data_IF_718045283805
#
_entry.id   IF_718045283805
#
_cell.length_a   1.000
_cell.length_b   1.000
_cell.length_c   1.000
_cell.angle_alpha   90.00
_cell.angle_beta   90.00
_cell.angle_gamma   90.00
#
_symmetry.space_group_name_H-M   'P 1'
#
loop_
_entity.id
_entity.type
_entity.pdbx_description
1 polymer ?
#
# COMPACT_ATOMS: atom_id res chain seq x y z
N UNK A 1 27.62 -4.88 20.71
CA UNK A 1 27.18 -3.36 20.18
C UNK A 1 27.76 -3.80 18.84
N UNK A 2 27.24 -2.66 17.69
CA UNK A 2 27.56 -3.08 16.76
C UNK A 2 28.48 -1.42 16.71
N UNK A 3 29.27 -1.22 15.56
CA UNK A 3 29.94 0.60 15.49
C UNK A 3 29.38 1.35 14.34
N UNK A 4 29.25 2.86 14.51
CA UNK A 4 28.57 3.40 13.48
C UNK A 4 29.61 3.06 12.17
N UNK A 5 30.35 3.40 12.10
CA UNK A 5 30.92 2.70 11.03
C UNK A 5 30.48 0.98 10.19
N UNK A 6 30.46 0.31 11.20
CA UNK A 6 29.28 -1.10 10.76
C UNK A 6 28.01 -0.58 9.80
N UNK A 7 27.25 0.21 10.90
CA UNK A 7 26.01 0.65 10.66
C UNK A 7 26.08 0.99 9.21
N UNK A 8 27.02 2.24 8.87
CA UNK A 8 27.54 2.73 7.43
C UNK A 8 27.88 1.48 6.91
N UNK A 9 28.76 0.30 6.67
CA UNK A 9 29.05 -0.06 5.85
C UNK A 9 27.63 -1.14 5.25
N UNK A 10 26.77 -1.36 6.23
CA UNK A 10 25.44 -2.41 6.26
C UNK A 10 24.45 -1.84 5.11
N UNK A 11 24.19 -0.06 5.77
CA UNK A 11 23.70 0.31 4.68
C UNK A 11 23.82 0.69 3.38
N UNK A 12 25.22 1.25 2.95
CA UNK A 12 25.93 1.17 1.80
C UNK A 12 25.74 -0.02 0.95
N UNK A 13 25.81 -1.36 1.49
CA UNK A 13 25.86 -2.87 1.18
C UNK A 13 24.21 -2.49 0.58
N UNK A 14 23.25 -2.55 1.57
CA UNK A 14 21.70 -2.00 0.81
C UNK A 14 21.51 -1.54 -0.26
N UNK A 15 22.36 -0.22 -0.24
CA UNK A 15 22.14 0.79 -0.94
C UNK A 15 22.77 -0.19 -2.79
N UNK A 16 23.88 -0.44 -2.66
CA UNK A 16 24.52 -0.96 -3.74
C UNK A 16 24.26 -2.74 -4.52
N UNK A 17 23.23 -3.66 -3.51
CA UNK A 17 22.41 -4.25 -3.40
C UNK A 17 20.70 -4.19 -4.17
N UNK A 18 19.78 -2.80 -3.63
CA UNK A 18 18.79 -2.89 -4.01
C UNK A 18 18.27 -2.37 -5.57
N UNK A 19 18.59 -2.65 -6.88
CA UNK A 19 18.08 -1.94 -7.77
C UNK A 19 16.66 -1.89 -7.67
N UNK A 20 16.61 -0.49 -7.61
CA UNK A 20 15.79 0.64 -7.57
C UNK A 20 14.24 0.63 -6.31
N UNK A 21 14.88 0.56 -5.54
CA UNK A 21 13.54 0.78 -4.37
C UNK A 21 14.04 1.65 -3.12
N UNK A 22 13.74 2.96 -2.85
CA UNK A 22 14.13 4.32 -1.33
C UNK A 22 16.16 4.41 -1.66
N UNK A 23 16.16 4.33 -2.60
CA UNK A 23 17.76 5.16 -2.63
C UNK A 23 18.37 6.01 -1.40
N UNK A 24 17.46 7.33 -1.96
CA UNK A 24 17.12 8.47 -1.44
C UNK A 24 17.14 7.92 0.38
N UNK A 25 16.48 7.51 0.58
CA UNK A 25 15.86 7.43 2.10
C UNK A 25 17.39 6.75 2.74
N UNK A 26 17.98 5.78 2.24
CA UNK A 26 18.97 5.39 2.55
C UNK A 26 20.29 6.20 2.38
N UNK A 27 19.97 7.01 1.69
CA UNK A 27 20.96 8.33 1.87
C UNK A 27 21.18 9.40 2.65
N UNK A 28 19.22 9.68 3.02
CA UNK A 28 19.28 10.45 4.08
C UNK A 28 19.34 9.46 5.28
N UNK A 29 19.44 8.31 6.01
CA UNK A 29 19.93 7.62 7.08
C UNK A 29 21.42 7.80 7.05
N UNK A 30 22.08 7.31 6.04
CA UNK A 30 23.17 7.48 6.17
C UNK A 30 23.91 8.70 6.28
N UNK A 31 23.40 10.09 5.38
CA UNK A 31 23.60 11.31 5.71
C UNK A 31 23.30 11.59 7.06
N UNK A 32 22.02 11.32 8.25
CA UNK A 32 21.78 11.25 9.48
C UNK A 32 23.29 11.10 10.12
N UNK A 33 23.55 9.48 9.83
CA UNK A 33 24.25 8.67 10.60
C UNK A 33 25.74 9.38 10.68
N UNK A 34 25.84 9.42 9.74
CA UNK A 34 27.42 10.67 9.44
C UNK A 34 27.84 11.84 10.19
N UNK A 35 26.43 12.37 10.52
CA UNK A 35 26.68 13.92 11.15
C UNK A 35 26.51 13.69 12.43
N UNK A 36 26.60 12.44 12.81
CA UNK A 36 26.49 11.61 14.90
C UNK A 36 27.98 11.82 15.01
N UNK A 37 28.15 11.96 16.05
CA UNK A 37 29.52 11.62 17.01
C UNK A 37 28.84 9.72 17.18
N UNK A 38 30.12 9.17 17.61
CA UNK A 38 30.22 7.54 17.82
C UNK A 38 29.33 7.67 19.16
N UNK A 39 29.16 8.85 20.17
CA UNK A 39 28.30 8.30 21.08
C UNK A 39 26.53 8.77 21.06
N UNK A 40 26.54 9.91 20.25
CA UNK A 40 25.11 9.74 19.72
C UNK A 40 24.54 8.14 19.25
N UNK A 41 25.30 8.28 18.49
CA UNK A 41 24.88 7.19 17.87
C UNK A 41 24.44 6.08 18.43
N UNK A 42 25.28 5.64 19.44
CA UNK A 42 25.57 4.48 20.02
C UNK A 42 23.67 4.55 20.62
N UNK A 43 23.93 5.87 21.63
CA UNK A 43 22.92 5.99 22.67
C UNK A 43 21.16 5.85 21.59
N UNK A 44 21.18 6.22 20.45
CA UNK A 44 20.06 6.32 19.53
C UNK A 44 20.24 5.01 18.90
N UNK A 45 20.56 4.32 18.98
CA UNK A 45 21.25 2.66 18.63
C UNK A 45 20.36 1.66 19.73
N UNK A 46 20.98 2.15 20.90
CA UNK A 46 20.49 1.33 22.36
C UNK A 46 18.82 1.57 22.36
N UNK A 47 17.73 3.05 21.95
CA UNK A 47 17.23 3.47 22.20
C UNK A 47 16.05 2.89 21.44
N UNK A 48 16.60 2.48 19.87
CA UNK A 48 15.73 2.47 18.82
C UNK A 48 15.86 0.80 18.31
N UNK A 49 17.03 -0.54 18.94
CA UNK A 49 16.92 -1.90 18.74
C UNK A 49 17.47 -2.24 20.12
N UNK A 50 17.88 -1.75 20.59
CA UNK A 50 18.16 -2.39 21.89
C UNK A 50 19.33 -2.30 22.78
N UNK A 51 19.59 -2.61 24.01
CA UNK A 51 21.35 -2.51 24.79
C UNK A 51 22.80 -3.20 23.71
N UNK A 52 21.95 -4.74 23.63
CA UNK A 52 22.37 -6.06 23.16
C UNK A 52 22.43 -5.69 21.60
N UNK A 53 22.32 -4.43 20.55
CA UNK A 53 22.24 -4.53 19.33
C UNK A 53 23.02 -5.24 18.28
N UNK A 54 22.75 -5.83 17.56
CA UNK A 54 23.36 -6.56 16.35
C UNK A 54 23.62 -6.20 15.30
N UNK A 55 24.33 -6.49 14.32
CA UNK A 55 24.21 -6.13 13.17
C UNK A 55 22.89 -6.01 12.30
N UNK A 56 22.51 -7.99 12.46
CA UNK A 56 21.40 -8.27 12.12
C UNK A 56 19.93 -7.73 12.68
N UNK A 57 20.22 -7.36 13.64
CA UNK A 57 19.44 -6.63 14.55
C UNK A 57 19.01 -5.31 13.75
N UNK A 58 19.77 -4.63 13.36
CA UNK A 58 20.36 -3.17 12.33
C UNK A 58 19.38 -3.76 11.36
N UNK A 59 19.81 -4.88 10.17
CA UNK A 59 19.23 -4.81 9.24
C UNK A 59 17.94 -4.96 9.21
N UNK A 60 17.48 -6.03 10.43
CA UNK A 60 16.27 -6.09 10.39
C UNK A 60 15.03 -4.99 10.48
N UNK A 61 15.82 -3.83 11.65
CA UNK A 61 15.22 -2.54 11.85
C UNK A 61 15.11 -1.83 10.92
N UNK A 62 16.23 -1.73 9.43
CA UNK A 62 16.81 -0.84 8.70
C UNK A 62 15.11 -1.08 7.66
N UNK A 63 15.01 -2.55 7.64
CA UNK A 63 14.48 -3.01 6.23
C UNK A 63 12.93 -2.94 6.77
N UNK A 64 12.16 -3.13 8.41
CA UNK A 64 11.36 -2.31 8.83
C UNK A 64 10.96 -0.87 9.05
N UNK A 65 11.80 -0.49 8.56
CA UNK A 65 11.65 1.11 8.86
C UNK A 65 11.47 1.82 7.11
N UNK A 66 12.16 0.83 5.79
CA UNK A 66 12.10 1.03 4.73
C UNK A 66 10.45 0.23 4.15
N UNK A 67 9.95 -0.56 4.76
CA UNK A 67 8.35 -0.80 4.87
C UNK A 67 7.33 -0.08 5.79
N UNK A 68 8.01 0.53 6.84
CA UNK A 68 7.27 1.85 7.52
C UNK A 68 6.84 2.67 6.88
N UNK A 69 8.16 3.82 6.18
CA UNK A 69 8.51 4.58 5.57
C UNK A 69 7.78 4.65 4.24
N UNK A 70 7.00 3.30 3.42
CA UNK A 70 6.90 2.94 2.63
C UNK A 70 5.32 3.29 3.12
N UNK A 71 4.85 3.14 3.85
CA UNK A 71 3.52 3.48 4.26
C UNK A 71 3.13 5.13 3.99
N UNK A 72 4.04 6.07 4.09
CA UNK A 72 3.48 7.85 3.71
C UNK A 72 3.41 8.29 2.89
N UNK A 73 3.82 6.94 1.24
CA UNK A 73 3.35 8.17 0.47
C UNK A 73 2.37 7.69 -0.39
N UNK A 74 1.01 7.08 0.29
CA UNK A 74 -0.22 7.67 -0.43
C UNK A 74 -0.30 8.05 -1.44
N UNK A 75 -0.08 7.77 -2.59
CA UNK A 75 -0.84 8.16 -3.83
C UNK A 75 -2.40 8.20 -4.11
N UNK A 76 -3.00 9.75 -3.73
CA UNK A 76 -4.28 9.69 -4.36
C UNK A 76 -4.59 9.34 -5.49
N UNK A 77 -5.35 8.62 -5.95
CA UNK A 77 -6.08 8.20 -7.11
C UNK A 77 -7.31 8.96 -7.52
N UNK A 78 -8.10 9.25 -6.22
CA UNK A 78 -9.49 9.93 -6.03
C UNK A 78 -9.96 9.80 -4.95
N UNK A 79 -11.30 10.64 -4.71
CA UNK A 79 -11.66 10.57 -3.34
C UNK A 79 -11.72 9.60 -2.38
N UNK A 80 -12.23 8.24 -2.99
CA UNK A 80 -11.93 7.24 -2.43
C UNK A 80 -10.71 6.53 -2.20
N UNK A 81 -10.15 6.54 -2.69
CA UNK A 81 -8.90 5.68 -3.26
C UNK A 81 -7.59 5.68 -3.61
N UNK A 82 -6.81 5.30 -2.73
CA UNK A 82 -5.22 5.53 -2.64
C UNK A 82 -4.82 4.60 -3.02
N UNK A 83 -3.16 4.87 -2.96
CA UNK A 83 -2.46 3.29 -2.95
C UNK A 83 -0.90 3.49 -2.90
N UNK A 84 -0.24 2.44 -2.37
CA UNK A 84 1.28 2.76 -1.95
C UNK A 84 2.31 1.36 -2.63
N UNK A 85 3.27 1.42 -2.97
CA UNK A 85 4.22 0.56 -3.53
C UNK A 85 4.85 -0.09 -2.25
N UNK A 86 4.61 -1.98 -2.21
CA UNK A 86 5.14 -2.57 -1.63
C UNK A 86 5.75 -3.52 -1.89
N UNK A 87 7.10 -3.52 -2.16
CA UNK A 87 8.13 -4.64 -3.30
C UNK A 87 7.15 -4.25 -4.66
N UNK A 88 7.17 -5.35 -4.90
CA UNK A 88 6.39 -5.54 -6.61
C UNK A 88 4.44 -6.14 -6.53
N UNK A 89 4.53 -5.15 -5.37
CA UNK A 89 2.43 -4.89 -5.31
C UNK A 89 2.67 -3.56 -4.76
N UNK A 90 1.40 -3.41 -5.70
CA UNK A 90 0.23 -2.03 -5.61
C UNK A 90 -0.52 -2.22 -4.57
N UNK A 91 -0.66 -1.54 -3.14
CA UNK A 91 -1.09 -1.65 -2.35
C UNK A 91 -2.50 -0.91 -2.21
N UNK A 92 -3.86 -1.27 -2.30
CA UNK A 92 -4.68 -0.04 -2.27
C UNK A 92 -5.11 0.25 -1.24
N UNK A 93 -5.39 1.49 -0.62
CA UNK A 93 -6.48 1.91 0.58
C UNK A 93 -7.54 2.51 0.13
N UNK A 94 -8.35 1.61 0.48
CA UNK A 94 -10.03 2.08 0.42
C UNK A 94 -10.46 2.98 1.71
N UNK A 95 -10.92 4.02 1.62
CA UNK A 95 -11.58 4.76 2.66
C UNK A 95 -13.24 4.49 2.74
N UNK A 96 -13.25 3.89 3.85
CA UNK A 96 -14.66 2.94 4.14
C UNK A 96 -15.78 4.66 4.72
N UNK A 97 -15.24 5.66 4.48
CA UNK A 97 -15.74 6.22 5.46
C UNK A 97 -17.17 7.15 4.72
N UNK A 98 -17.23 7.02 3.16
CA UNK A 98 -18.22 6.91 2.40
C UNK A 98 -19.12 6.06 1.83
N UNK A 99 -19.03 5.01 2.13
CA UNK A 99 -20.10 3.91 1.91
C UNK A 99 -20.96 3.85 2.68
N UNK A 100 -22.13 4.75 2.34
CA UNK A 100 -23.51 4.35 2.82
C UNK A 100 -24.64 4.19 1.53
N UNK A 101 -25.64 3.69 1.63
CA UNK A 101 -26.38 2.77 0.82
C UNK A 101 -26.61 3.15 -0.38
N UNK A 102 -26.57 4.56 -0.53
CA UNK A 102 -26.73 5.06 -1.83
C UNK A 102 -25.65 5.70 -2.65
N UNK A 103 -24.06 5.24 -2.27
CA UNK A 103 -22.66 5.78 -2.42
C UNK A 103 -22.19 4.16 -2.88
N UNK A 104 -23.13 3.08 -2.22
CA UNK A 104 -22.27 1.66 -2.26
C UNK A 104 -22.52 1.45 -3.90
N UNK A 105 -23.50 1.76 -4.99
CA UNK A 105 -23.44 2.14 -6.27
C UNK A 105 -22.02 3.07 -6.57
N UNK A 106 -21.41 3.68 -6.03
CA UNK A 106 -20.31 4.30 -6.69
C UNK A 106 -19.18 3.89 -6.32
N UNK A 107 -19.02 3.34 -5.03
CA UNK A 107 -17.77 2.45 -4.79
C UNK A 107 -17.01 2.14 -5.45
N UNK A 108 -18.26 1.00 -6.77
CA UNK A 108 -17.61 0.75 -7.82
C UNK A 108 -17.07 1.11 -8.47
N UNK A 109 -17.21 2.29 -9.60
CA UNK A 109 -17.18 3.04 -10.22
C UNK A 109 -15.64 4.00 -9.58
N UNK A 110 -15.73 4.21 -8.50
CA UNK A 110 -14.17 4.71 -7.71
C UNK A 110 -13.05 3.84 -7.75
N UNK A 111 -13.77 2.74 -7.62
CA UNK A 111 -12.46 1.20 -7.67
C UNK A 111 -12.13 1.19 -9.14
N UNK A 112 -12.80 1.04 -10.03
CA UNK A 112 -12.75 0.62 -11.70
C UNK A 112 -11.65 2.04 -12.01
N UNK A 113 -11.92 3.31 -11.49
CA UNK A 113 -10.97 4.53 -12.15
C UNK A 113 -9.98 4.27 -11.60
N UNK A 114 -9.67 3.91 -9.89
CA UNK A 114 -8.67 3.74 -9.45
C UNK A 114 -7.53 2.56 -10.00
N UNK A 115 -8.07 1.46 -10.64
CA UNK A 115 -7.54 0.75 -11.09
C UNK A 115 -6.82 1.05 -12.44
N UNK A 116 -7.76 1.44 -13.23
CA UNK A 116 -7.51 2.04 -14.35
C UNK A 116 -5.99 2.97 -14.78
N UNK A 117 -5.94 3.56 -13.82
CA UNK A 117 -5.33 4.51 -13.17
C UNK A 117 -3.92 3.66 -13.09
N UNK A 118 -4.20 2.50 -12.47
CA UNK A 118 -2.89 1.77 -12.36
C UNK A 118 -2.12 0.71 -12.68
N UNK A 119 -3.30 0.63 -13.86
CA UNK A 119 -3.10 -0.04 -15.25
C UNK A 119 -1.65 0.70 -16.04
N UNK A 120 -1.59 1.64 -15.88
CA UNK A 120 -0.66 2.20 -16.45
C UNK A 120 0.88 2.06 -15.76
N UNK A 121 0.81 2.33 -14.37
CA UNK A 121 1.52 2.13 -13.55
C UNK A 121 2.03 0.00 -13.73
N UNK A 122 1.18 -0.62 -13.62
CA UNK A 122 1.74 -2.12 -13.84
C UNK A 122 2.22 -2.57 -15.46
N UNK A 123 1.62 -1.39 -16.27
CA UNK A 123 2.56 -1.71 -18.07
C UNK A 123 3.95 -1.00 -17.65
N UNK A 124 4.33 0.01 -16.40
CA UNK A 124 5.38 0.62 -16.78
C UNK A 124 6.30 -0.10 -15.90
N UNK A 125 5.82 -0.73 -14.73
CA UNK A 125 6.79 -1.58 -13.59
C UNK A 125 6.69 -2.90 -13.31
N UNK A 126 7.41 -3.47 -13.12
CA UNK A 126 7.25 -5.04 -12.87
C UNK A 126 6.77 -5.54 -11.31
N UNK A 127 5.02 -5.13 -11.14
CA UNK A 127 4.69 -5.23 -10.64
C UNK A 127 3.38 -6.70 -11.09
N UNK A 128 3.27 -7.51 -9.57
CA UNK A 128 2.89 -8.56 -9.78
C UNK A 128 1.33 -8.44 -9.32
N UNK A 129 1.33 -7.70 -8.42
CA UNK A 129 -0.36 -7.63 -7.91
C UNK A 129 -0.54 -6.89 -7.67
N UNK A 130 -1.83 -5.85 -7.64
CA UNK A 130 -2.68 -5.11 -7.03
C UNK A 130 -3.66 -5.88 -6.09
N UNK A 131 -3.22 -5.53 -4.16
CA UNK A 131 -3.62 -6.04 -3.31
C UNK A 131 -4.64 -4.89 -2.62
N UNK A 132 -5.47 -5.49 -2.01
CA UNK A 132 -5.84 -4.62 -0.35
C UNK A 132 -6.15 -5.53 0.49
N UNK A 133 -6.37 -4.87 2.08
CA UNK A 133 -7.15 -5.68 3.00
C UNK A 133 -7.88 -4.92 3.60
N UNK A 134 -9.07 -5.67 3.78
CA UNK A 134 -10.08 -5.06 4.39
C UNK A 134 -11.15 -5.80 5.61
N UNK A 135 -11.62 -5.33 6.69
CA UNK A 135 -11.92 -5.58 7.70
C UNK A 135 -13.74 -4.77 7.87
N UNK A 136 -14.34 -5.65 8.27
CA UNK A 136 -15.53 -4.59 8.24
C UNK A 136 -16.68 -5.72 9.57
N UNK A 137 -16.75 -4.81 10.58
CA UNK A 137 -17.69 -5.53 11.36
C UNK A 137 -18.87 -5.73 10.69
N UNK A 138 -19.38 -4.94 10.43
CA UNK A 138 -20.93 -5.19 9.54
C UNK A 138 -20.90 -6.34 8.19
N UNK A 139 -21.90 -7.00 8.87
CA UNK A 139 -21.74 -8.72 7.49
C UNK A 139 -22.20 -8.35 6.47
N UNK A 140 -23.57 -7.17 6.58
CA UNK A 140 -23.70 -6.96 5.50
C UNK A 140 -22.93 -5.90 4.12
N UNK A 141 -22.25 -4.52 4.58
CA UNK A 141 -21.13 -4.67 4.28
C UNK A 141 -20.65 -5.23 3.92
N UNK A 142 -19.70 -6.26 4.88
CA UNK A 142 -18.50 -7.50 4.08
C UNK A 142 -19.28 -7.50 3.09
N UNK A 143 -20.03 -8.19 2.86
CA UNK A 143 -20.71 -9.31 1.49
C UNK A 143 -20.77 -7.87 0.66
N UNK A 144 -21.52 -7.09 0.36
CA UNK A 144 -21.48 -5.70 -0.40
C UNK A 144 -19.69 -5.69 -1.15
N UNK A 145 -18.99 -5.50 -0.07
CA UNK A 145 -17.49 -5.09 -0.72
C UNK A 145 -16.79 -6.91 -1.03
N UNK A 146 -16.91 -7.60 -0.78
CA UNK A 146 -16.36 -8.86 -1.09
C UNK A 146 -17.38 -8.97 -2.53
N UNK A 147 -18.19 -8.71 -2.56
CA UNK A 147 -19.29 -9.47 -3.83
C UNK A 147 -18.17 -8.06 -4.97
N UNK A 148 -18.23 -6.29 -4.64
CA UNK A 148 -17.72 -5.73 -5.95
C UNK A 148 -16.04 -6.14 -5.94
N UNK A 149 -15.77 -6.46 -4.99
CA UNK A 149 -14.02 -7.03 -5.37
C UNK A 149 -13.97 -8.15 -6.43
N UNK A 150 -14.94 -9.34 -6.07
CA UNK A 150 -15.02 -10.30 -7.15
C UNK A 150 -15.86 -9.91 -8.41
N UNK A 151 -16.32 -9.01 -8.48
CA UNK A 151 -17.11 -8.40 -9.61
C UNK A 151 -16.23 -7.71 -10.51
N UNK A 152 -15.00 -6.82 -9.89
CA UNK A 152 -13.61 -6.78 -10.48
C UNK A 152 -12.54 -7.43 -10.68
N UNK A 153 -12.97 -8.28 -10.55
CA UNK A 153 -11.68 -9.66 -11.00
C UNK A 153 -11.10 -10.10 -9.84
N UNK A 154 -11.07 -9.95 -8.09
CA UNK A 154 -10.30 -9.95 -7.74
C UNK A 154 -10.57 -11.24 -6.74
N UNK A 155 -9.58 -11.94 -6.42
CA UNK A 155 -9.45 -13.18 -5.57
C UNK A 155 -9.48 -12.49 -4.15
N UNK A 156 -10.26 -13.59 -3.46
CA UNK A 156 -10.80 -13.08 -1.93
C UNK A 156 -10.03 -14.14 -1.05
N UNK A 157 -9.37 -13.63 -0.24
CA UNK A 157 -8.95 -15.22 0.75
C UNK A 157 -9.61 -14.19 2.18
N UNK A 158 -9.17 -15.21 3.26
CA UNK A 158 -9.17 -14.72 4.50
C UNK A 158 -7.94 -14.49 4.76
N UNK A 159 -7.50 -13.10 5.58
CA UNK A 159 -6.16 -12.73 6.24
C UNK A 159 -5.65 -13.53 6.91
N UNK A 160 -4.17 -14.13 6.88
CA UNK A 160 -3.32 -14.34 7.12
C UNK A 160 -3.09 -14.21 8.97
N UNK A 161 -2.51 -14.38 9.65
CA UNK A 161 -2.10 -14.86 11.30
C UNK A 161 -1.78 -13.28 11.55
N UNK A 162 -0.68 -12.58 10.42
CA UNK A 162 -0.27 -10.86 10.95
C UNK A 162 -1.33 -10.80 10.70
N UNK A 163 -2.55 -10.06 10.08
CA UNK A 163 -3.35 -9.33 9.81
C UNK A 163 -4.47 -9.75 10.81
N UNK A 164 -4.74 -10.47 11.52
CA UNK A 164 -5.47 -10.88 12.04
C UNK A 164 -5.53 -10.70 13.71
N UNK A 165 -3.78 -10.00 13.99
CA UNK A 165 -3.34 -9.03 15.05
C UNK A 165 -3.32 -7.54 14.95
N UNK A 166 -3.95 -6.66 13.84
CA UNK A 166 -4.47 -5.86 13.20
C UNK A 166 -5.79 -5.89 13.17
N UNK A 167 -6.33 -6.39 12.14
CA UNK A 167 -7.77 -6.09 12.32
C UNK A 167 -8.36 -7.57 12.60
N UNK A 168 -9.70 -7.04 13.17
CA UNK A 168 -10.74 -8.36 13.59
C UNK A 168 -11.50 -8.95 12.03
N UNK A 169 -11.15 -10.36 12.01
CA UNK A 169 -11.77 -10.95 10.41
C UNK A 169 -10.91 -10.44 9.50
N UNK A 170 -10.00 -10.11 9.40
CA UNK A 170 -9.30 -9.68 8.00
C UNK A 170 -9.25 -10.26 6.64
N UNK A 171 -10.05 -9.52 5.39
CA UNK A 171 -9.86 -10.80 4.56
C UNK A 171 -8.92 -9.70 3.24
N UNK A 172 -7.77 -10.58 2.49
CA UNK A 172 -6.92 -10.02 1.55
C UNK A 172 -8.08 -10.26 0.57
N UNK A 173 -7.79 -8.74 -0.83
CA UNK A 173 -7.93 -9.08 -1.94
C UNK A 173 -7.13 -8.84 -3.21
N UNK A 174 -7.04 -9.91 -3.94
CA UNK A 174 -6.02 -9.84 -5.10
C UNK A 174 -6.28 -9.87 -6.26
N UNK A 175 -5.38 -8.74 -7.11
CA UNK A 175 -5.65 -8.84 -8.55
C UNK A 175 -4.35 -9.34 -9.62
N UNK A 176 -4.65 -10.13 -10.17
CA UNK A 176 -3.04 -9.99 -10.67
C UNK A 176 -2.87 -9.18 -11.90
N UNK A 177 -1.53 -9.10 -12.13
CA UNK A 177 -1.36 -8.06 -13.51
C UNK A 177 -2.13 -8.82 -14.95
N UNK A 178 -1.72 -10.10 -15.05
CA UNK A 178 -2.53 -10.54 -16.18
C UNK A 178 -4.09 -10.09 -16.68
N UNK A 179 -4.84 -10.60 -15.46
CA UNK A 179 -6.52 -10.11 -15.65
C UNK A 179 -6.09 -8.45 -15.90
N UNK A 180 -5.74 -7.04 -15.28
CA UNK A 180 -5.71 -6.06 -15.07
C UNK A 180 -5.09 -5.38 -16.77
N UNK A 181 -4.12 -6.35 -17.45
CA UNK A 181 -3.75 -5.91 -18.60
C UNK A 181 -4.24 -6.54 -19.80
N UNK A 182 -5.98 -7.83 -19.33
CA UNK A 182 -5.96 -8.23 -20.79
C UNK A 182 -7.41 -7.43 -21.08
N UNK A 183 -7.42 -7.90 -21.92
CA UNK A 183 -8.57 -7.53 -22.84
C UNK A 183 -10.36 -7.37 -21.72
N UNK A 184 -10.42 -9.02 -21.47
CA UNK A 184 -10.95 -8.87 -20.08
C UNK A 184 -11.76 -7.88 -19.15
N UNK A 185 -10.74 -7.49 -18.39
CA UNK A 185 -10.91 -6.17 -17.65
C UNK A 185 -11.37 -4.82 -18.32
N UNK A 186 -11.14 -4.67 -19.53
CA UNK A 186 -11.83 -3.61 -20.60
C UNK A 186 -13.72 -3.92 -20.07
N UNK A 187 -14.04 -5.50 -20.70
CA UNK A 187 -15.27 -5.89 -20.11
C UNK A 187 -16.24 -5.65 -19.02
N UNK A 188 -15.23 -5.98 -17.78
CA UNK A 188 -15.30 -5.70 -16.43
C UNK A 188 -15.60 -4.07 -16.31
N UNK A 189 -14.70 -3.62 -16.53
CA UNK A 189 -14.51 -2.19 -16.20
C UNK A 189 -16.27 -1.70 -16.65
N UNK A 190 -16.08 -1.82 -18.00
CA UNK A 190 -17.30 -1.16 -18.80
C UNK A 190 -18.61 -1.34 -17.76
N UNK A 191 -18.79 -2.79 -17.27
CA UNK A 191 -20.17 -3.14 -16.68
C UNK A 191 -20.15 -2.16 -15.43
N UNK A 192 -19.21 -1.68 -14.84
CA UNK A 192 -18.86 -0.91 -13.61
C UNK A 192 -19.59 0.82 -14.16
N UNK A 193 -19.29 0.94 -15.47
CA UNK A 193 -18.98 2.87 -15.69
C UNK A 193 -20.60 3.16 -16.35
N UNK A 194 -20.55 1.97 -17.10
CA UNK A 194 -22.11 1.93 -18.52
C UNK A 194 -23.12 2.41 -17.54
N UNK A 195 -23.85 3.87 -18.12
CA UNK A 195 -25.03 4.18 -17.07
C UNK A 195 -24.75 4.80 -16.01
N UNK A 196 -23.63 4.99 -15.34
CA UNK A 196 -23.51 5.32 -14.07
C UNK A 196 -23.13 6.91 -14.51
N UNK A 197 -23.19 7.60 -13.25
CA UNK A 197 -22.40 9.11 -13.29
C UNK A 197 -21.23 9.04 -12.64
N UNK A 198 -20.45 9.78 -13.97
CA UNK A 198 -19.14 10.37 -13.74
C UNK A 198 -18.28 10.50 -12.56
N UNK A 199 -17.34 10.55 -11.92
CA UNK A 199 -16.52 10.47 -10.67
C UNK A 199 -16.40 12.07 -10.39
N UNK A 200 -16.37 13.09 -11.38
CA UNK A 200 -16.66 14.47 -11.48
C UNK A 200 -17.99 15.07 -11.32
N UNK A 201 -19.13 14.20 -11.92
CA UNK A 201 -20.37 14.22 -11.88
C UNK A 201 -21.02 13.75 -10.54
N UNK A 202 -20.26 12.62 -9.65
CA UNK A 202 -20.21 12.15 -8.22
C UNK A 202 -19.46 13.06 -7.15
N UNK A 203 -18.75 13.57 -7.30
CA UNK A 203 -18.01 15.11 -6.35
C UNK A 203 -18.78 16.43 -6.72
N UNK A 204 -18.89 16.54 -8.00
CA UNK A 204 -19.64 17.80 -8.15
C UNK A 204 -20.83 17.73 -7.29
N UNK A 205 -21.46 17.01 -7.26
CA UNK A 205 -23.16 16.54 -6.45
C UNK A 205 -22.64 17.03 -5.27
N UNK A 206 -21.54 16.17 -4.68
CA UNK A 206 -21.45 16.18 -2.84
C UNK A 206 -21.10 17.76 -2.37
N UNK A 207 -20.20 18.06 -3.42
CA UNK A 207 -20.24 19.63 -3.19
C UNK A 207 -21.26 20.56 -2.64
N UNK A 208 -22.87 20.37 -3.78
CA UNK A 208 -23.31 21.18 -3.99
C UNK A 208 -24.56 20.75 -2.09
N UNK A 209 -24.40 19.14 -1.92
CA UNK A 209 -25.26 18.99 -0.82
C UNK A 209 -24.66 19.31 0.62
N UNK A 210 -23.82 20.24 0.34
CA UNK A 210 -23.20 20.49 2.05
C UNK A 210 -23.15 22.04 1.81
#
# INVERSE_FOLDING_TARGET
MFTRQEAINVIENQIKQKNNVNIEKYQEILKKINSMSDEEFENIAKQRIGENATIEMLSTWLKAKMEEHSKDEFIKLNNMVSYHIIHETIALHVVPKQINSKQARGGGVYLADALEKIKSKMQEGNFTYVTTIFSVSDLLKLNLLQKIFKDLGFQIEKGNQKFKKIFKNPYQARLSREFLLSDEWKGVKDKFVEGKPTIEEIETKEQIDK
#
